data_IF_242366148057
#
_entry.id   IF_242366148057
#
_cell.length_a   1.000
_cell.length_b   1.000
_cell.length_c   1.000
_cell.angle_alpha   90.00
_cell.angle_beta   90.00
_cell.angle_gamma   90.00
#
_symmetry.space_group_name_H-M   'P 1'
#
loop_
_entity.id
_entity.type
_entity.pdbx_description
1 polymer ?
#
# COMPACT_ATOMS: atom_id res chain seq x y z
N UNK A 1 -23.72 -5.76 -17.44
CA UNK A 1 -22.11 -5.75 -17.04
C UNK A 1 -22.05 -6.89 -15.65
N UNK A 2 -21.52 -6.76 -15.68
CA UNK A 2 -20.92 -6.99 -14.92
C UNK A 2 -19.81 -6.88 -13.93
N UNK A 3 -19.86 -6.04 -14.01
CA UNK A 3 -18.76 -4.81 -13.29
C UNK A 3 -18.67 -6.03 -11.82
N UNK A 4 -17.75 -6.52 -11.90
CA UNK A 4 -17.20 -6.86 -11.09
C UNK A 4 -17.25 -5.52 -10.03
N UNK A 5 -17.84 -6.21 -9.14
CA UNK A 5 -17.78 -4.34 -8.43
C UNK A 5 -16.77 -4.77 -7.27
N UNK A 6 -15.39 -3.75 -6.98
CA UNK A 6 -14.94 -4.42 -6.08
C UNK A 6 -15.36 -4.60 -4.69
N UNK A 7 -14.51 -5.50 -4.06
CA UNK A 7 -15.34 -5.87 -2.78
C UNK A 7 -14.99 -4.45 -1.76
N UNK A 8 -14.06 -4.25 -2.17
CA UNK A 8 -13.65 -2.92 -1.40
C UNK A 8 -13.45 -1.42 -2.16
N UNK A 9 -14.14 -0.29 -1.71
CA UNK A 9 -14.00 1.54 -2.53
C UNK A 9 -12.21 1.27 -2.42
N UNK A 10 -11.58 0.92 -3.39
CA UNK A 10 -10.41 0.94 -3.63
C UNK A 10 -9.82 2.83 -4.07
N UNK A 11 -10.73 3.73 -4.28
CA UNK A 11 -10.86 5.31 -4.55
C UNK A 11 -10.88 5.46 -3.03
N UNK A 12 -11.71 5.51 -2.26
CA UNK A 12 -12.34 5.91 -0.88
C UNK A 12 -10.74 5.72 -0.25
N UNK A 13 -10.37 4.09 -0.21
CA UNK A 13 -9.31 3.92 0.46
C UNK A 13 -7.84 4.64 -0.39
N UNK A 14 -7.55 4.82 -1.49
CA UNK A 14 -6.65 5.29 -1.61
C UNK A 14 -6.58 7.22 -1.61
N UNK A 15 -7.69 7.65 -1.17
CA UNK A 15 -7.82 9.31 -0.65
C UNK A 15 -7.46 9.23 0.57
N UNK A 16 -7.02 8.26 1.32
CA UNK A 16 -6.66 8.08 2.66
C UNK A 16 -5.12 8.33 2.63
N UNK A 17 -4.46 8.29 1.54
CA UNK A 17 -2.88 8.03 1.26
C UNK A 17 -2.31 9.05 0.58
N UNK A 18 -1.33 9.38 1.27
CA UNK A 18 -0.34 10.41 0.76
C UNK A 18 0.19 10.29 -0.87
N UNK A 19 -0.97 10.26 -1.66
CA UNK A 19 -0.80 9.91 -3.28
C UNK A 19 -0.91 10.85 -3.90
N UNK A 20 -0.07 11.68 -4.74
CA UNK A 20 -0.34 12.77 -6.04
C UNK A 20 -1.36 12.14 -6.88
N UNK A 21 -1.85 13.06 -7.88
CA UNK A 21 -2.64 12.94 -8.80
C UNK A 21 -3.70 12.26 -9.22
N UNK A 22 -4.14 11.89 -10.06
CA UNK A 22 -5.58 11.31 -10.35
C UNK A 22 -6.05 9.54 -10.50
N UNK A 23 -6.76 9.55 -9.76
CA UNK A 23 -6.81 7.66 -8.64
C UNK A 23 -7.74 7.33 -10.65
N UNK A 24 -7.17 6.50 -11.74
CA UNK A 24 -7.51 6.21 -12.82
C UNK A 24 -8.26 4.96 -12.95
N UNK A 25 -8.05 3.60 -11.75
CA UNK A 25 -8.94 2.14 -11.74
C UNK A 25 -8.01 1.96 -11.02
N UNK A 26 -8.51 0.90 -10.19
CA UNK A 26 -7.75 -0.12 -9.92
C UNK A 26 -8.51 -2.01 -9.85
N UNK A 27 -7.68 -2.93 -9.67
CA UNK A 27 -8.18 -4.19 -9.95
C UNK A 27 -7.36 -5.12 -9.07
N UNK A 28 -8.01 -6.27 -8.63
CA UNK A 28 -7.48 -6.75 -7.97
C UNK A 28 -5.92 -7.63 -8.49
N UNK A 29 -4.64 -7.74 -7.56
CA UNK A 29 -3.73 -8.29 -8.30
C UNK A 29 -2.96 -9.26 -7.49
N UNK A 30 -2.91 -10.35 -8.45
CA UNK A 30 -1.93 -11.70 -7.48
C UNK A 30 -2.95 -12.55 -7.07
N UNK A 31 -2.55 -13.80 -6.68
CA UNK A 31 -3.40 -15.07 -6.18
C UNK A 31 -3.30 -15.39 -4.76
N UNK A 32 -2.81 -13.78 -4.24
CA UNK A 32 -2.35 -14.14 -2.69
C UNK A 32 -3.51 -14.46 -1.78
N UNK A 33 -3.45 -15.49 -0.87
CA UNK A 33 -4.68 -15.90 -0.42
C UNK A 33 -5.34 -15.35 1.06
N UNK A 34 -3.56 -15.00 1.62
CA UNK A 34 -3.59 -13.87 3.49
C UNK A 34 -4.47 -12.50 3.09
N UNK A 35 -3.76 -11.99 1.91
CA UNK A 35 -4.45 -10.44 2.26
C UNK A 35 -4.84 -10.45 0.63
N UNK A 36 -5.90 -9.27 0.71
CA UNK A 36 -6.59 -8.99 -0.69
C UNK A 36 -5.15 -8.18 -1.24
N UNK A 37 -5.07 -7.70 -2.16
CA UNK A 37 -4.08 -7.20 -2.81
C UNK A 37 -4.88 -6.85 -4.01
N UNK A 38 -5.09 -5.21 -3.99
CA UNK A 38 -4.74 -4.64 -5.39
C UNK A 38 -3.82 -3.90 -6.26
N UNK A 39 -4.22 -3.38 -7.17
CA UNK A 39 -2.74 -2.69 -7.82
C UNK A 39 -3.81 -1.47 -8.31
N UNK A 40 -3.62 -0.38 -8.01
CA UNK A 40 -3.88 1.03 -8.56
C UNK A 40 -3.21 1.87 -9.39
N UNK A 41 -3.41 2.18 -10.48
CA UNK A 41 -2.88 3.50 -11.35
C UNK A 41 -3.53 4.86 -10.88
N UNK A 42 -2.67 5.66 -10.89
CA UNK A 42 -2.84 7.10 -10.72
C UNK A 42 -2.31 7.49 -12.10
N UNK A 43 -2.80 8.85 -12.26
CA UNK A 43 -2.29 9.77 -13.59
C UNK A 43 -1.58 11.06 -12.37
N UNK A 44 -0.30 10.83 -12.78
CA UNK A 44 0.62 11.56 -12.06
C UNK A 44 1.39 12.53 -13.32
N UNK A 45 1.13 13.88 -13.09
CA UNK A 45 1.52 14.87 -14.04
C UNK A 45 1.41 14.57 -15.84
N UNK A 46 0.32 13.34 -16.31
CA UNK A 46 0.10 12.52 -17.57
C UNK A 46 1.46 11.66 -17.70
N UNK A 47 1.84 11.16 -16.33
CA UNK A 47 2.38 9.62 -16.30
C UNK A 47 1.64 8.91 -15.66
N UNK A 48 1.48 7.70 -15.73
CA UNK A 48 0.99 6.39 -15.31
C UNK A 48 1.61 6.24 -13.96
N UNK A 49 1.07 6.05 -12.63
CA UNK A 49 2.03 5.42 -11.99
C UNK A 49 1.31 4.29 -11.07
N UNK A 50 1.51 3.36 -10.81
CA UNK A 50 1.25 1.95 -10.19
C UNK A 50 1.74 1.72 -8.51
N UNK A 51 0.47 1.67 -7.50
CA UNK A 51 0.58 1.54 -6.40
C UNK A 51 -0.29 0.30 -6.26
N UNK A 52 0.32 -0.61 -5.21
CA UNK A 52 -0.21 -1.64 -4.35
C UNK A 52 -1.12 -1.40 -3.38
N UNK A 53 -1.81 -1.70 -3.10
CA UNK A 53 -2.63 -2.02 -1.76
C UNK A 53 -2.96 -3.37 -1.23
N UNK A 54 -3.15 -3.03 0.05
CA UNK A 54 -3.42 -4.45 0.64
C UNK A 54 -4.37 -4.01 1.59
N UNK A 55 -5.39 -5.13 1.91
CA UNK A 55 -5.93 -5.08 3.03
C UNK A 55 -4.83 -5.89 3.76
N UNK A 56 -5.35 -5.93 5.20
CA UNK A 56 -3.99 -6.94 6.09
C UNK A 56 -5.45 -7.94 6.89
N UNK A 57 -5.20 -8.96 6.80
CA UNK A 57 -6.26 -10.12 6.67
C UNK A 57 -5.79 -9.94 8.61
N UNK A 58 -6.38 -9.37 9.27
CA UNK A 58 -6.86 -9.30 11.01
C UNK A 58 -7.08 -10.67 11.09
N UNK A 59 -7.82 -11.79 10.68
CA UNK A 59 -7.81 -12.98 11.18
C UNK A 59 -6.47 -13.84 11.45
N UNK A 60 -5.71 -13.61 10.24
CA UNK A 60 -4.47 -14.29 10.44
C UNK A 60 -2.67 -13.38 11.40
N UNK A 61 -3.09 -12.09 10.90
CA UNK A 61 -2.68 -10.76 11.69
C UNK A 61 -3.11 -10.49 12.53
N UNK A 62 -3.30 -11.10 13.87
CA UNK A 62 -3.86 -10.29 15.42
C UNK A 62 -3.40 -9.07 15.49
N UNK A 63 -1.94 -8.26 15.27
CA UNK A 63 -2.32 -7.39 15.56
C UNK A 63 -1.14 -6.10 14.33
N UNK A 64 -2.17 -5.77 13.69
CA UNK A 64 -1.73 -5.35 12.51
C UNK A 64 -1.33 -4.30 12.61
N UNK A 65 -1.38 -3.32 13.69
CA UNK A 65 -0.63 -2.02 14.06
C UNK A 65 0.74 -2.71 14.43
N UNK A 66 0.81 -3.42 15.13
CA UNK A 66 2.28 -3.82 15.36
C UNK A 66 3.08 -4.66 13.98
N UNK A 67 2.70 -5.34 13.24
CA UNK A 67 3.09 -6.04 11.99
C UNK A 67 3.44 -4.89 11.34
N UNK A 68 2.41 -3.28 11.26
CA UNK A 68 3.14 -2.44 10.29
C UNK A 68 4.51 -2.02 10.89
N UNK A 69 4.29 -1.89 12.48
CA UNK A 69 5.53 -1.17 13.16
C UNK A 69 6.65 -1.98 12.92
N UNK A 70 6.64 -3.31 12.80
CA UNK A 70 8.34 -4.05 12.40
C UNK A 70 8.40 -3.90 10.85
N UNK A 71 7.10 -3.67 9.99
CA UNK A 71 7.34 -3.45 8.39
C UNK A 71 8.12 -1.83 8.10
N UNK A 72 7.95 -1.09 8.92
CA UNK A 72 8.50 -0.08 8.66
C UNK A 72 9.63 0.24 9.34
N UNK A 73 10.23 -0.17 10.49
CA UNK A 73 11.28 -0.24 11.25
C UNK A 73 12.47 -1.11 10.31
N UNK A 74 11.61 -2.31 9.84
CA UNK A 74 12.75 -3.33 8.79
C UNK A 74 13.11 -2.40 7.33
N UNK A 75 11.99 -1.97 6.88
CA UNK A 75 12.16 -1.40 5.29
C UNK A 75 13.10 0.11 5.25
N UNK A 76 12.87 0.78 6.72
CA UNK A 76 13.29 1.85 7.11
C UNK A 76 15.42 1.99 7.63
N UNK A 77 15.11 0.49 8.10
CA UNK A 77 16.81 -0.08 8.31
C UNK A 77 17.62 -0.56 7.24
N UNK A 78 16.81 -1.03 6.57
CA UNK A 78 17.41 -2.18 4.86
C UNK A 78 17.63 -0.84 3.93
N UNK A 79 16.87 0.51 4.01
CA UNK A 79 17.32 1.27 3.16
C UNK A 79 18.28 2.22 3.76
N UNK A 80 18.38 2.69 4.73
CA UNK A 80 19.90 3.43 5.30
C UNK A 80 21.03 2.78 5.03
N UNK A 81 21.07 1.45 5.19
CA UNK A 81 22.25 0.26 4.31
C UNK A 81 22.45 0.31 3.32
N UNK A 82 21.48 0.44 2.32
CA UNK A 82 21.32 0.67 0.96
C UNK A 82 22.22 2.25 0.63
N UNK A 83 21.61 3.06 1.32
CA UNK A 83 21.59 4.64 1.08
C UNK A 83 23.67 5.13 0.93
N UNK A 84 23.83 3.92 2.74
CA UNK A 84 25.08 4.05 3.13
C UNK A 84 26.34 3.66 2.27
N UNK A 85 25.88 2.37 1.92
CA UNK A 85 26.96 1.61 0.83
C UNK A 85 27.03 2.21 -0.53
N UNK A 86 25.76 3.52 -0.86
CA UNK A 86 25.90 3.67 -2.05
C UNK A 86 25.68 2.88 -3.43
N UNK A 87 24.24 1.90 -2.90
CA UNK A 87 23.63 1.11 -3.75
C UNK A 87 22.66 2.48 -4.58
N UNK A 88 22.29 1.93 -6.07
CA UNK A 88 21.31 2.94 -6.76
C UNK A 88 20.25 1.31 -6.59
N UNK A 89 19.17 2.43 -7.48
CA UNK A 89 17.98 1.97 -7.61
C UNK A 89 16.95 1.13 -6.10
N UNK A 90 17.57 1.89 -4.81
CA UNK A 90 16.91 1.49 -3.86
C UNK A 90 15.55 0.95 -3.54
N UNK A 91 14.46 1.96 -4.24
CA UNK A 91 13.12 1.66 -4.74
C UNK A 91 12.85 0.13 -4.77
N UNK A 92 13.50 -0.52 -5.89
CA UNK A 92 13.48 -1.28 -6.32
C UNK A 92 13.86 -3.00 -5.57
N UNK A 93 15.04 -2.18 -4.53
CA UNK A 93 15.48 -3.19 -3.21
C UNK A 93 15.24 -3.44 -1.90
N UNK A 94 13.72 -2.30 -1.86
CA UNK A 94 13.56 -2.13 -0.40
C UNK A 94 12.01 -1.72 -0.27
N UNK A 95 10.83 -2.06 0.02
CA UNK A 95 9.80 -1.56 -0.23
C UNK A 95 9.95 -0.37 0.18
N UNK A 96 9.12 0.62 -0.26
CA UNK A 96 8.92 1.97 0.05
C UNK A 96 7.11 2.24 0.52
N UNK A 97 7.38 2.34 1.90
CA UNK A 97 5.51 2.35 2.34
C UNK A 97 4.92 4.05 1.94
N UNK A 98 3.95 3.80 1.47
CA UNK A 98 3.51 5.25 1.45
C UNK A 98 2.36 5.92 2.52
N UNK A 99 2.76 6.58 3.02
CA UNK A 99 2.04 6.99 4.57
C UNK A 99 0.51 7.46 4.02
N UNK A 100 -0.03 6.94 5.01
CA UNK A 100 -1.85 7.47 4.89
C UNK A 100 -1.65 8.80 5.42
N UNK A 101 -2.51 9.48 5.37
CA UNK A 101 -2.91 10.98 5.19
C UNK A 101 -2.68 11.16 6.72
N UNK A 102 -3.14 10.38 7.96
CA UNK A 102 -2.45 10.61 9.43
C UNK A 102 -1.44 10.44 9.96
N UNK A 103 -0.54 10.13 8.82
CA UNK A 103 1.30 10.50 9.16
C UNK A 103 1.61 8.61 9.14
N UNK A 104 0.78 7.77 9.23
CA UNK A 104 1.46 6.01 9.89
C UNK A 104 1.21 5.92 8.46
N UNK A 105 2.18 4.57 8.26
CA UNK A 105 2.18 4.13 7.35
C UNK A 105 0.60 2.75 6.96
N UNK A 106 -0.08 2.58 7.94
CA UNK A 106 -1.50 2.11 7.13
C UNK A 106 -2.67 3.50 7.67
N UNK A 107 -3.51 2.99 7.27
CA UNK A 107 -5.30 3.32 7.17
C UNK A 107 -6.26 2.05 7.57
N UNK A 108 -6.72 2.57 8.87
CA UNK A 108 -7.83 1.88 9.12
C UNK A 108 -8.98 2.57 8.65
N UNK A 109 -9.79 1.85 7.60
CA UNK A 109 -11.39 2.09 7.17
C UNK A 109 -12.41 2.15 8.52
N UNK A 110 -13.62 2.49 7.61
CA UNK A 110 -14.62 2.39 9.06
C UNK A 110 -15.19 1.10 9.34
N UNK A 111 -14.44 0.30 8.23
CA UNK A 111 -15.42 -1.20 8.78
C UNK A 111 -14.25 -2.33 9.51
N UNK A 112 -13.49 -0.84 10.27
CA UNK A 112 -12.21 -1.87 10.59
C UNK A 112 -11.41 -2.63 10.15
N UNK A 113 -11.21 -2.64 8.49
CA UNK A 113 -10.18 -3.09 7.95
C UNK A 113 -8.89 -2.14 7.55
N UNK A 114 -7.64 -2.61 7.96
CA UNK A 114 -6.14 -2.16 7.88
C UNK A 114 -5.75 -2.14 6.38
N UNK A 115 -5.15 -0.95 6.04
CA UNK A 115 -4.71 -1.16 4.45
C UNK A 115 -3.43 -0.38 4.37
N UNK A 116 -2.40 -1.04 3.73
CA UNK A 116 -1.36 -0.55 3.47
C UNK A 116 -0.71 -0.39 2.12
#
# INVERSE_FOLDING_TARGET
>A
MTATTPKHDLRAVAARFQIGGDFRAAAPYGSGHINDTYAAVFDQAGSPRRYIFQRINHNVFKNPAGLMGNVERVTAHIRRKLEATGADQISRRVLTLVPALAGKCWHVDAEGNHWR
#
